data_IF_330317939073
#
_entry.id   IF_330317939073
#
_cell.length_a   1.000
_cell.length_b   1.000
_cell.length_c   1.000
_cell.angle_alpha   90.00
_cell.angle_beta   90.00
_cell.angle_gamma   90.00
#
_symmetry.space_group_name_H-M   'P 1'
#
loop_
_entity.id
_entity.type
_entity.pdbx_description
1 polymer ?
#
# COMPACT_ATOMS: atom_id res chain seq x y z
N UNK A 1 5.97 -6.59 -15.54
CA UNK A 1 6.23 -6.57 -17.13
C UNK A 1 7.65 -6.89 -17.04
N UNK A 2 8.74 -6.07 -16.19
CA UNK A 2 9.72 -5.99 -15.78
C UNK A 2 10.69 -8.15 -15.60
N UNK A 3 10.22 -8.33 -14.59
CA UNK A 3 10.22 -9.08 -13.84
C UNK A 3 10.36 -10.82 -14.84
N UNK A 4 8.83 -10.67 -15.70
CA UNK A 4 9.08 -11.61 -16.74
C UNK A 4 9.83 -11.63 -18.00
N UNK A 5 10.29 -10.63 -18.43
CA UNK A 5 11.20 -10.16 -19.39
C UNK A 5 12.58 -10.59 -19.25
N UNK A 6 12.86 -10.10 -18.04
CA UNK A 6 14.55 -9.64 -17.42
C UNK A 6 14.42 -11.25 -16.41
N UNK A 7 13.64 -11.97 -15.52
CA UNK A 7 14.34 -13.03 -15.16
C UNK A 7 13.12 -14.00 -15.45
N UNK A 8 12.20 -14.14 -15.48
CA UNK A 8 11.62 -15.39 -15.82
C UNK A 8 10.10 -15.39 -15.08
N UNK A 9 9.50 -16.53 -15.67
CA UNK A 9 7.58 -16.68 -15.22
C UNK A 9 7.82 -17.07 -13.57
N UNK A 10 9.26 -17.69 -13.43
CA UNK A 10 8.76 -17.91 -11.80
C UNK A 10 9.22 -16.82 -10.94
N UNK A 11 10.04 -15.74 -11.21
CA UNK A 11 10.17 -14.63 -10.39
C UNK A 11 8.20 -13.84 -10.35
N UNK A 12 7.75 -13.76 -11.50
CA UNK A 12 6.46 -13.51 -11.68
C UNK A 12 5.73 -14.13 -10.52
N UNK A 13 5.56 -15.30 -10.97
CA UNK A 13 4.76 -16.17 -9.66
C UNK A 13 5.28 -15.58 -8.04
N UNK A 14 6.59 -15.42 -7.81
CA UNK A 14 7.09 -15.70 -6.50
C UNK A 14 6.42 -14.24 -6.18
N UNK A 15 6.59 -12.99 -7.10
CA UNK A 15 5.52 -11.25 -6.42
C UNK A 15 4.93 -11.79 -6.45
N UNK A 16 3.62 -12.12 -7.32
CA UNK A 16 1.90 -13.12 -7.20
C UNK A 16 1.51 -13.13 -6.00
N UNK A 17 2.53 -14.27 -5.57
CA UNK A 17 2.36 -14.88 -4.40
C UNK A 17 1.99 -14.06 -2.94
N UNK A 18 3.57 -12.93 -3.03
CA UNK A 18 3.49 -12.32 -1.77
C UNK A 18 2.34 -10.95 -1.88
N UNK A 19 2.33 -10.59 -3.12
CA UNK A 19 1.24 -9.35 -3.44
C UNK A 19 -0.43 -9.84 -2.05
N UNK A 20 -0.65 -10.91 -2.25
CA UNK A 20 -2.13 -11.03 -0.97
C UNK A 20 -0.95 -10.64 0.30
N UNK A 21 0.30 -10.43 0.94
CA UNK A 21 0.54 -9.92 2.03
C UNK A 21 0.72 -8.51 1.96
N UNK A 22 0.80 -8.07 0.88
CA UNK A 22 0.88 -6.26 0.28
C UNK A 22 -0.64 -6.34 1.03
N UNK A 23 -1.51 -6.34 0.33
CA UNK A 23 -2.88 -6.48 0.36
C UNK A 23 -3.68 -6.49 1.91
N UNK A 24 -2.76 -7.71 2.43
CA UNK A 24 -3.41 -7.86 4.06
C UNK A 24 -2.87 -6.66 4.77
N UNK A 25 -1.61 -6.12 4.72
CA UNK A 25 -1.04 -5.16 5.38
C UNK A 25 -2.10 -3.67 4.89
N UNK A 26 -2.30 -3.32 3.65
CA UNK A 26 -3.09 -2.11 3.08
C UNK A 26 -4.54 -2.34 4.00
N UNK A 27 -4.74 -3.67 4.05
CA UNK A 27 -5.87 -3.33 4.77
C UNK A 27 -6.66 -3.41 6.13
N UNK A 28 -5.34 -4.01 6.82
CA UNK A 28 -5.35 -3.55 8.65
C UNK A 28 -5.02 -2.16 8.29
N UNK A 29 -4.33 -1.05 7.74
CA UNK A 29 -3.65 0.10 7.97
C UNK A 29 -4.40 0.97 7.01
N UNK A 30 -5.68 0.74 6.00
CA UNK A 30 -6.85 1.49 5.32
C UNK A 30 -7.60 1.98 6.01
N UNK A 31 -7.64 0.91 7.32
CA UNK A 31 -8.92 1.37 8.69
C UNK A 31 -8.51 2.53 9.32
N UNK A 32 -6.98 2.72 9.50
CA UNK A 32 -6.55 3.76 9.96
C UNK A 32 -6.15 5.18 9.35
N UNK A 33 -6.07 5.14 8.17
CA UNK A 33 -6.07 6.05 6.90
C UNK A 33 -7.63 6.64 6.63
N UNK A 34 -8.31 5.87 6.41
CA UNK A 34 -9.91 6.23 5.60
C UNK A 34 -10.82 6.56 6.81
N UNK A 35 -10.48 6.30 8.05
CA UNK A 35 -10.87 6.67 9.40
C UNK A 35 -10.53 7.73 9.81
N UNK A 36 -9.17 7.93 10.01
CA UNK A 36 -8.40 9.34 9.54
C UNK A 36 -9.02 10.56 9.00
N UNK A 37 -9.15 10.17 7.72
CA UNK A 37 -9.26 11.40 6.61
C UNK A 37 -11.07 11.00 6.66
N UNK A 38 -11.87 10.49 7.30
CA UNK A 38 -13.27 11.02 7.83
C UNK A 38 -13.51 11.78 9.09
N UNK A 39 -12.91 11.68 10.07
CA UNK A 39 -12.42 12.31 11.62
C UNK A 39 -12.01 13.25 11.28
N UNK A 40 -11.23 13.71 9.92
CA UNK A 40 -10.68 15.03 9.74
C UNK A 40 -11.92 15.51 9.14
N UNK A 41 -12.71 14.84 7.85
CA UNK A 41 -13.47 15.75 7.31
C UNK A 41 -14.62 16.53 8.13
N UNK A 42 -15.01 15.69 9.13
CA UNK A 42 -15.57 16.12 9.88
C UNK A 42 -15.74 16.95 11.16
N UNK A 43 -13.82 17.21 11.72
CA UNK A 43 -13.59 18.39 12.62
C UNK A 43 -13.79 19.16 11.59
N UNK A 44 -12.90 19.48 10.29
CA UNK A 44 -13.11 20.90 9.82
C UNK A 44 -14.42 21.33 9.03
N UNK A 45 -15.51 20.37 9.09
CA UNK A 45 -16.87 20.79 9.20
C UNK A 45 -17.36 21.37 10.47
N UNK A 46 -16.71 21.22 11.74
CA UNK A 46 -16.88 21.61 13.09
C UNK A 46 -16.00 22.76 13.58
N UNK A 47 -15.57 22.70 12.60
CA UNK A 47 -13.98 24.28 13.38
C UNK A 47 -13.24 23.08 14.43
N UNK A 48 -13.84 22.15 14.83
CA UNK A 48 -12.77 21.58 15.64
C UNK A 48 -10.73 21.21 15.62
N UNK A 49 -10.44 22.49 15.43
CA UNK A 49 -8.84 23.05 15.03
C UNK A 49 -8.02 21.98 15.77
N UNK A 50 -8.42 21.42 17.31
CA UNK A 50 -7.59 20.71 17.99
C UNK A 50 -7.93 19.09 17.89
N UNK A 51 -8.74 18.53 17.58
CA UNK A 51 -8.62 16.89 16.48
C UNK A 51 -7.99 17.25 15.49
N UNK A 52 -8.01 17.97 14.38
CA UNK A 52 -7.63 18.07 13.57
C UNK A 52 -6.08 17.92 13.36
N UNK A 53 -5.46 19.00 14.79
CA UNK A 53 -3.42 19.02 14.85
C UNK A 53 -3.09 17.90 15.42
N UNK A 54 -4.41 17.54 16.45
CA UNK A 54 -3.49 15.78 16.67
C UNK A 54 -3.82 14.79 15.94
N UNK A 55 -4.45 14.60 14.88
CA UNK A 55 -4.94 13.65 14.27
C UNK A 55 -3.59 12.87 13.27
N UNK A 56 -2.41 13.90 12.69
CA UNK A 56 -1.77 13.81 12.45
C UNK A 56 -0.56 12.87 13.13
N UNK A 57 -0.08 13.30 14.19
CA UNK A 57 0.35 12.94 15.77
C UNK A 57 -0.19 11.81 16.33
N UNK A 58 -1.01 10.98 16.08
CA UNK A 58 -1.69 10.26 16.33
C UNK A 58 -1.64 9.10 15.00
N UNK A 59 -1.87 9.82 14.11
CA UNK A 59 -1.91 8.12 12.82
C UNK A 59 -0.25 8.15 12.45
N UNK A 60 0.43 8.45 12.66
CA UNK A 60 2.07 8.39 12.25
C UNK A 60 2.64 7.47 13.01
N UNK A 61 2.37 7.59 14.39
CA UNK A 61 2.96 5.96 15.23
C UNK A 61 2.26 5.51 15.21
N UNK A 62 0.93 4.87 15.38
CA UNK A 62 0.28 4.23 15.25
C UNK A 62 0.12 3.74 14.11
N UNK A 63 0.11 4.21 12.35
CA UNK A 63 0.28 3.19 11.65
C UNK A 63 1.41 2.59 11.21
N UNK A 64 2.73 4.09 11.43
CA UNK A 64 3.88 2.99 11.12
C UNK A 64 4.38 2.04 12.17
N UNK A 65 4.43 2.15 13.19
CA UNK A 65 4.76 1.38 14.19
C UNK A 65 4.15 -0.28 14.23
N UNK A 66 2.48 -0.13 14.00
CA UNK A 66 1.84 -0.85 14.10
C UNK A 66 2.22 -1.77 12.23
N UNK A 67 2.59 -1.24 11.35
CA UNK A 67 2.99 -1.68 9.86
C UNK A 67 4.03 -2.53 10.31
N UNK A 68 4.92 -1.82 11.48
CA UNK A 68 6.73 -2.32 11.41
C UNK A 68 6.85 -3.75 12.46
N UNK A 69 5.60 -3.35 13.19
CA UNK A 69 5.74 -4.99 13.96
C UNK A 69 4.76 -6.00 12.82
N UNK A 70 4.08 -5.54 12.18
CA UNK A 70 3.45 -6.64 10.90
C UNK A 70 4.76 -7.07 10.07
N UNK A 71 5.32 -6.49 9.96
CA UNK A 71 6.66 -6.46 8.52
C UNK A 71 7.99 -7.47 9.75
N UNK A 72 7.96 -7.13 11.21
CA UNK A 72 8.73 -8.07 11.53
C UNK A 72 8.42 -9.30 11.68
N UNK A 73 6.79 -9.16 12.03
CA UNK A 73 6.62 -10.54 12.16
C UNK A 73 6.47 -11.28 10.64
N UNK A 74 6.29 -10.81 9.66
CA UNK A 74 6.59 -11.38 8.30
C UNK A 74 8.53 -11.68 8.14
N UNK A 75 9.34 -11.00 8.53
CA UNK A 75 10.87 -11.47 8.70
C UNK A 75 11.08 -12.35 8.91
N UNK A 76 10.04 -12.79 10.46
CA UNK A 76 10.35 -14.05 11.03
C UNK A 76 10.26 -15.57 10.84
N UNK A 77 8.87 -14.67 10.69
CA UNK A 77 7.68 -16.01 9.72
C UNK A 77 7.65 -15.94 7.90
N UNK A 78 8.99 -15.51 7.00
CA UNK A 78 9.09 -15.37 6.10
C UNK A 78 8.70 -17.05 5.46
N UNK A 79 9.93 -18.00 6.02
CA UNK A 79 9.77 -18.61 5.32
C UNK A 79 8.57 -19.83 5.69
N UNK A 80 7.48 -20.13 6.66
CA UNK A 80 6.77 -20.24 7.08
C UNK A 80 5.50 -20.21 6.28
N UNK A 81 5.65 -18.61 6.14
CA UNK A 81 4.36 -17.81 5.52
C UNK A 81 4.46 -18.18 4.02
N UNK A 82 5.50 -17.72 3.43
CA UNK A 82 5.62 -18.52 1.98
C UNK A 82 5.16 -19.95 1.64
N UNK A 83 5.75 -21.09 2.37
CA UNK A 83 5.48 -22.23 1.87
C UNK A 83 3.90 -22.49 2.61
N UNK A 84 3.60 -21.80 3.56
CA UNK A 84 1.71 -21.47 3.31
C UNK A 84 0.83 -21.14 2.89
N UNK A 85 1.20 -19.98 1.68
CA UNK A 85 0.55 -19.94 0.34
C UNK A 85 1.04 -20.65 -1.02
N UNK A 86 2.01 -21.31 -0.84
CA UNK A 86 2.20 -22.66 -1.34
C UNK A 86 3.21 -22.77 -2.33
N UNK A 87 3.89 -21.51 -1.84
CA UNK A 87 5.68 -21.79 -2.63
C UNK A 87 6.46 -22.92 -2.41
N UNK A 88 7.02 -23.25 -3.47
CA UNK A 88 7.88 -24.33 -3.31
C UNK A 88 9.07 -24.60 -4.43
N UNK A 89 9.70 -25.15 -3.91
CA UNK A 89 11.19 -25.33 -5.25
C UNK A 89 12.10 -24.21 -5.30
N UNK A 90 12.19 -23.05 -6.22
CA UNK A 90 12.69 -22.39 -6.78
C UNK A 90 12.20 -21.21 -6.60
N UNK A 91 10.80 -21.36 -6.30
CA UNK A 91 9.73 -20.21 -6.40
C UNK A 91 9.41 -19.76 -4.92
N UNK A 92 9.91 -20.86 -3.92
CA UNK A 92 9.91 -20.63 -2.63
C UNK A 92 11.27 -19.68 -2.03
N UNK A 93 12.66 -20.13 -2.47
CA UNK A 93 13.82 -19.44 -2.38
C UNK A 93 13.38 -17.65 -3.02
N UNK A 94 13.03 -17.59 -4.25
CA UNK A 94 12.49 -16.29 -4.89
C UNK A 94 11.57 -15.24 -4.18
N UNK A 95 10.70 -15.99 -3.60
CA UNK A 95 9.61 -15.28 -3.00
C UNK A 95 10.18 -15.01 -1.19
N UNK A 96 10.48 -15.42 -0.53
CA UNK A 96 11.55 -15.76 0.85
C UNK A 96 12.23 -14.19 0.23
N UNK A 97 13.12 -14.22 -0.78
CA UNK A 97 14.76 -13.07 -0.96
C UNK A 97 13.33 -11.96 -0.71
N UNK A 98 12.63 -11.95 -1.90
CA UNK A 98 11.76 -10.58 -2.61
C UNK A 98 10.86 -10.10 -0.75
N UNK A 99 10.48 -11.58 -0.43
CA UNK A 99 9.35 -10.54 1.01
C UNK A 99 9.95 -10.48 2.34
N UNK A 100 11.49 -10.65 2.04
CA UNK A 100 12.39 -10.08 3.46
C UNK A 100 12.81 -8.47 3.25
N UNK A 101 12.52 -8.39 2.05
CA UNK A 101 13.36 -7.01 1.21
C UNK A 101 11.98 -6.44 1.63
N UNK A 102 10.94 -6.68 0.61
CA UNK A 102 9.44 -5.89 0.59
C UNK A 102 9.44 -5.56 2.79
N UNK A 103 9.42 -6.31 3.58
CA UNK A 103 8.70 -6.33 4.40
C UNK A 103 9.48 -4.65 5.54
N UNK A 104 11.26 -4.55 5.40
CA UNK A 104 11.19 -3.37 5.14
C UNK A 104 10.44 -2.13 4.84
N UNK A 105 9.82 -2.47 3.38
CA UNK A 105 9.14 -0.96 2.98
C UNK A 105 8.09 -1.14 3.50
N UNK A 106 7.05 -1.83 3.82
CA UNK A 106 5.75 -2.40 4.84
C UNK A 106 5.20 -0.80 5.58
N UNK A 107 6.07 -0.31 6.42
CA UNK A 107 5.75 1.00 7.10
C UNK A 107 5.18 2.24 6.19
N UNK A 108 6.78 2.14 5.22
CA UNK A 108 6.58 2.81 4.67
C UNK A 108 5.16 3.16 3.29
N UNK A 109 5.04 2.09 3.20
CA UNK A 109 3.63 1.59 2.24
C UNK A 109 2.17 2.07 3.29
N UNK A 110 2.06 1.70 4.63
CA UNK A 110 0.69 1.71 5.44
C UNK A 110 1.10 3.34 5.61
N UNK A 111 1.91 3.90 6.33
CA UNK A 111 1.91 5.47 6.52
C UNK A 111 1.58 5.81 5.53
N UNK A 112 2.50 5.74 4.66
CA UNK A 112 1.93 6.61 3.11
C UNK A 112 0.58 6.91 2.59
N UNK A 113 0.16 5.88 2.73
CA UNK A 113 -1.03 5.51 2.38
C UNK A 113 -2.10 6.20 3.19
N UNK A 114 -2.02 6.01 4.63
CA UNK A 114 -2.74 6.68 5.84
C UNK A 114 -2.65 8.23 5.52
N UNK A 115 -1.65 8.97 5.21
CA UNK A 115 -1.45 10.07 5.48
C UNK A 115 -1.88 10.60 3.98
N UNK A 116 -1.45 9.75 3.21
CA UNK A 116 -2.52 10.44 1.81
C UNK A 116 -3.97 10.60 2.09
N UNK A 117 -5.01 9.79 2.95
CA UNK A 117 -5.80 9.67 3.00
C UNK A 117 -6.47 10.94 3.55
N UNK A 118 -5.68 11.23 4.71
CA UNK A 118 -5.63 13.08 5.42
C UNK A 118 -5.93 13.75 4.17
N UNK A 119 -4.91 13.85 3.73
CA UNK A 119 -4.80 15.13 2.34
C UNK A 119 -5.93 14.78 1.45
N UNK A 120 -6.83 13.87 1.12
CA UNK A 120 -8.31 13.28 0.36
C UNK A 120 -9.37 14.08 1.43
N UNK A 121 -9.13 13.71 3.01
CA UNK A 121 -9.98 14.33 3.61
C UNK A 121 -9.86 15.99 4.01
N UNK A 122 -8.90 16.53 3.39
CA UNK A 122 -9.04 17.83 3.43
C UNK A 122 -9.42 18.34 2.39
N UNK A 123 -9.63 17.46 1.01
CA UNK A 123 -10.27 18.03 0.16
C UNK A 123 -8.65 18.32 -1.13
N UNK A 124 -7.97 17.98 -0.42
CA UNK A 124 -6.32 18.04 -1.45
C UNK A 124 -6.10 17.14 -2.26
N UNK A 125 -7.13 16.94 -2.64
CA UNK A 125 -7.22 15.15 -3.58
C UNK A 125 -5.96 15.18 -4.75
N UNK A 126 -6.35 16.84 -5.71
CA UNK A 126 -5.16 16.85 -7.05
C UNK A 126 -3.68 16.63 -6.34
N UNK A 127 -3.49 16.96 -4.92
CA UNK A 127 -2.14 16.77 -4.64
C UNK A 127 -1.92 14.91 -3.99
N UNK A 128 -2.78 14.90 -3.11
CA UNK A 128 -2.30 13.43 -2.68
C UNK A 128 -2.40 12.78 -3.91
N UNK A 129 -3.37 12.72 -5.15
CA UNK A 129 -2.93 11.88 -6.23
C UNK A 129 -1.51 11.93 -7.26
N UNK A 130 -1.17 13.76 -6.98
CA UNK A 130 0.41 14.02 -7.81
C UNK A 130 1.47 12.92 -6.90
N UNK A 131 1.18 12.85 -5.77
CA UNK A 131 2.28 12.76 -4.62
C UNK A 131 2.67 11.17 -5.18
N UNK A 132 1.42 10.28 -5.09
CA UNK A 132 1.06 8.46 -5.70
C UNK A 132 1.72 8.45 -6.89
N UNK A 133 0.90 9.21 -7.59
CA UNK A 133 1.60 8.97 -8.70
C UNK A 133 2.81 9.01 -9.15
N UNK A 134 3.34 10.01 -8.69
CA UNK A 134 4.91 10.51 -8.59
C UNK A 134 5.65 9.07 -7.90
N UNK A 135 5.24 8.58 -6.95
CA UNK A 135 5.78 7.17 -6.58
C UNK A 135 5.83 6.46 -7.65
N UNK A 136 4.90 6.13 -8.24
CA UNK A 136 4.44 5.00 -9.17
C UNK A 136 5.48 5.65 -10.07
N UNK A 137 5.64 6.82 -11.05
CA UNK A 137 6.64 6.66 -11.74
C UNK A 137 8.01 6.67 -11.25
N UNK A 138 8.63 6.38 -10.10
CA UNK A 138 9.68 6.72 -9.81
C UNK A 138 10.03 5.05 -9.63
N UNK A 139 8.66 3.88 -9.12
CA UNK A 139 9.09 3.11 -8.77
C UNK A 139 9.33 2.52 -10.84
N UNK A 140 8.53 2.39 -11.59
CA UNK A 140 8.47 2.03 -13.22
C UNK A 140 10.37 2.66 -13.55
N UNK A 141 10.59 3.82 -13.22
CA UNK A 141 12.08 4.23 -13.61
C UNK A 141 12.85 3.09 -12.64
N UNK A 142 13.14 3.22 -11.93
CA UNK A 142 13.81 2.35 -11.03
C UNK A 142 13.70 0.91 -10.87
N UNK A 143 12.76 -0.09 -11.50
CA UNK A 143 12.36 -1.27 -11.69
C UNK A 143 13.62 -1.46 -12.87
N UNK A 144 13.75 -1.28 -13.69
CA UNK A 144 14.54 -1.71 -14.75
C UNK A 144 16.01 -0.93 -15.09
N UNK A 145 16.20 -0.21 -13.74
CA UNK A 145 17.36 0.28 -13.24
C UNK A 145 18.43 -0.88 -12.76
N UNK A 146 17.58 -1.12 -11.29
CA UNK A 146 17.81 -2.14 -10.75
C UNK A 146 17.63 -3.94 -10.94
N UNK A 147 16.77 -3.95 -11.74
CA UNK A 147 16.82 -5.62 -12.41
C UNK A 147 17.80 -5.45 -13.45
N UNK A 148 17.57 -4.41 -14.34
CA UNK A 148 18.86 -4.80 -15.64
C UNK A 148 20.01 -4.31 -15.97
N UNK A 149 20.01 -3.04 -15.06
CA UNK A 149 21.49 -2.36 -15.12
C UNK A 149 22.41 -2.20 -13.74
N UNK A 150 21.99 -3.11 -12.34
CA UNK A 150 22.31 -3.31 -11.49
C UNK A 150 22.59 -4.84 -11.29
N UNK A 151 21.36 -5.81 -12.43
CA UNK A 151 21.59 -7.23 -12.33
C UNK A 151 21.29 -7.92 -10.77
N UNK A 152 20.31 -6.90 -10.07
CA UNK A 152 20.23 -7.66 -8.47
C UNK A 152 18.92 -8.51 -9.06
N UNK A 153 18.63 -8.62 -10.14
CA UNK A 153 17.53 -9.70 -10.58
C UNK A 153 16.02 -9.45 -9.59
N UNK A 154 15.89 -10.13 -8.83
CA UNK A 154 13.92 -10.03 -8.03
C UNK A 154 13.92 -9.58 -6.73
N UNK A 155 15.34 -9.17 -6.15
CA UNK A 155 16.05 -8.48 -5.18
C UNK A 155 15.76 -7.06 -5.65
N UNK A 156 16.44 -6.75 -6.49
CA UNK A 156 16.41 -5.24 -7.40
C UNK A 156 14.49 -4.81 -7.48
N UNK A 157 14.00 -5.60 -8.02
CA UNK A 157 12.38 -5.29 -7.97
C UNK A 157 11.82 -5.08 -6.77
N UNK A 158 12.44 -5.79 -5.79
CA UNK A 158 11.53 -5.60 -4.42
C UNK A 158 12.05 -4.36 -3.86
N UNK A 159 13.43 -3.77 -4.05
CA UNK A 159 14.46 -2.70 -3.37
C UNK A 159 13.73 -1.18 -4.59
N UNK A 160 13.42 -1.12 -5.53
CA UNK A 160 12.62 -0.28 -6.24
C UNK A 160 11.45 0.22 -5.76
N UNK A 161 10.39 -1.41 -5.21
CA UNK A 161 9.71 -0.82 -4.51
C UNK A 161 10.06 -0.18 -3.19
N UNK A 162 10.13 -0.68 -2.25
CA UNK A 162 10.76 -0.06 -0.97
C UNK A 162 11.72 1.21 -1.07
N UNK A 163 12.11 1.66 -2.11
CA UNK A 163 12.72 3.23 -2.73
C UNK A 163 11.52 3.73 -2.74
N UNK A 164 11.01 3.45 -3.30
CA UNK A 164 9.41 4.68 -4.19
C UNK A 164 8.47 4.80 -3.02
N UNK A 165 8.74 3.83 -2.39
CA UNK A 165 7.15 3.96 -1.05
C UNK A 165 7.88 4.49 -0.42
N UNK A 166 9.33 4.69 0.34
CA UNK A 166 10.11 5.39 1.30
C UNK A 166 9.90 6.72 0.73
N UNK A 167 10.14 7.13 -0.99
CA UNK A 167 9.34 8.73 -1.53
C UNK A 167 8.32 8.94 -1.14
N UNK A 168 7.56 8.11 -1.13
CA UNK A 168 6.23 8.62 -1.31
C UNK A 168 6.23 9.20 -0.05
N UNK A 169 6.06 8.58 1.10
CA UNK A 169 6.49 8.95 2.63
C UNK A 169 7.26 10.04 2.88
N UNK A 170 8.12 9.76 2.33
CA UNK A 170 8.81 11.54 2.65
C UNK A 170 8.57 12.61 1.96
N UNK A 171 7.57 12.53 0.61
CA UNK A 171 7.14 13.63 0.11
C UNK A 171 6.19 14.22 1.08
N UNK A 172 5.23 13.08 1.24
CA UNK A 172 4.01 13.11 2.52
C UNK A 172 4.12 13.72 3.83
N UNK A 173 5.19 13.39 4.03
CA UNK A 173 6.21 14.24 5.08
C UNK A 173 6.26 15.61 4.85
N UNK A 174 7.26 15.83 4.36
CA UNK A 174 7.50 16.70 3.51
C UNK A 174 6.40 18.20 3.57
N UNK A 175 5.06 17.48 2.77
CA UNK A 175 3.83 18.28 2.32
C UNK A 175 3.51 18.87 3.87
N UNK A 176 3.44 17.61 4.35
CA UNK A 176 2.52 18.27 6.08
C UNK A 176 3.10 18.65 6.72
N UNK A 177 4.36 18.24 6.86
CA UNK A 177 5.74 19.76 7.52
C UNK A 177 5.43 21.39 7.22
N UNK A 178 5.92 21.35 5.46
CA UNK A 178 5.95 22.98 5.04
C UNK A 178 4.68 23.55 4.98
N UNK A 179 3.48 22.95 5.78
CA UNK A 179 2.42 23.77 6.08
C UNK A 179 1.58 24.13 4.94
N UNK A 180 2.04 23.35 3.82
CA UNK A 180 0.46 23.18 2.31
C UNK A 180 -0.44 22.47 2.88
N UNK A 181 -0.90 22.17 3.98
CA UNK A 181 -2.06 21.45 4.46
C UNK A 181 -2.57 22.32 5.84
N UNK A 182 -4.01 21.68 6.01
CA UNK A 182 -4.71 22.60 7.22
C UNK A 182 -4.10 21.86 8.48
N UNK A 183 -3.46 20.70 8.24
CA UNK A 183 -2.56 19.94 9.12
C UNK A 183 -1.07 19.54 9.39
N UNK A 184 -1.09 20.63 9.60
CA UNK A 184 0.75 20.83 10.00
C UNK A 184 1.04 20.01 11.09
N UNK A 185 2.70 19.13 10.24
CA UNK A 185 3.12 18.21 11.24
C UNK A 185 3.75 19.00 12.41
N UNK A 186 3.62 18.79 13.24
CA UNK A 186 4.23 19.45 14.51
C UNK A 186 4.49 18.16 15.21
N UNK A 187 5.85 18.08 15.28
CA UNK A 187 6.85 17.05 15.79
C UNK A 187 6.69 16.92 17.40
N UNK A 188 6.76 17.98 18.13
CA UNK A 188 6.25 18.40 19.51
C UNK A 188 4.99 17.76 20.22
N UNK A 189 4.11 18.00 18.91
CA UNK A 189 2.47 17.11 19.43
C UNK A 189 2.15 16.33 18.64
N UNK A 190 3.27 14.77 18.84
CA UNK A 190 3.33 13.87 17.83
C UNK A 190 3.04 12.82 19.83
N UNK A 191 1.97 12.37 19.94
CA UNK A 191 0.88 12.12 21.00
C UNK A 191 0.03 10.82 20.93
N UNK A 192 0.00 9.64 21.07
CA UNK A 192 -0.97 8.44 20.98
C UNK A 192 -2.09 8.99 21.83
N UNK A 193 -3.60 8.96 21.15
CA UNK A 193 -4.27 9.22 22.45
C UNK A 193 -5.32 8.13 21.76
N UNK A 194 -5.99 6.88 22.81
CA UNK A 194 -6.34 5.45 22.47
C UNK A 194 -7.55 6.64 22.80
N UNK A 195 -7.84 7.71 22.80
CA UNK A 195 -9.54 8.00 22.53
C UNK A 195 -9.90 8.16 20.91
N UNK A 196 -8.62 8.53 20.58
CA UNK A 196 -8.75 9.58 19.29
C UNK A 196 -8.85 8.68 18.30
N UNK A 197 -7.69 7.24 18.74
CA UNK A 197 -7.59 5.72 17.68
C UNK A 197 -8.83 5.18 18.16
N UNK A 198 -9.43 5.09 18.73
CA UNK A 198 -11.06 4.65 18.75
C UNK A 198 -12.17 5.03 18.08
N UNK A 199 -11.58 6.21 17.88
CA UNK A 199 -12.56 7.09 17.19
C UNK A 199 -12.46 6.92 15.71
N UNK A 200 -10.95 6.88 15.64
CA UNK A 200 -10.22 7.03 14.01
C UNK A 200 -10.76 5.36 13.73
N UNK A 201 -10.94 4.20 14.48
CA UNK A 201 -11.14 2.82 14.17
C UNK A 201 -12.44 2.69 13.71
N UNK A 202 -13.02 3.22 15.04
CA UNK A 202 -14.80 3.21 14.64
C UNK A 202 -15.08 3.49 13.28
N UNK A 203 -14.49 4.89 12.62
CA UNK A 203 -14.51 5.52 11.31
C UNK A 203 -14.11 4.63 10.49
N UNK A 204 -12.85 4.27 10.13
CA UNK A 204 -12.19 3.57 9.45
C UNK A 204 -12.33 2.16 9.07
N UNK A 205 -14.01 1.09 10.22
CA UNK A 205 -14.09 0.20 10.10
C UNK A 205 -15.08 0.00 8.76
N UNK A 206 -15.55 0.44 8.57
CA UNK A 206 -16.51 0.18 6.86
C UNK A 206 -15.18 0.20 5.90
N UNK A 207 -14.12 1.10 5.84
CA UNK A 207 -13.22 0.56 5.05
C UNK A 207 -12.56 -0.67 5.00
N UNK A 208 -12.16 -1.10 6.13
CA UNK A 208 -11.65 -2.48 6.25
C UNK A 208 -12.23 -3.31 6.01
N UNK A 209 -13.68 -3.58 5.75
CA UNK A 209 -14.67 -4.52 5.62
C UNK A 209 -14.46 -4.28 4.21
N UNK A 210 -14.77 -3.30 3.57
CA UNK A 210 -14.88 -2.86 2.00
C UNK A 210 -13.61 -3.76 1.56
N UNK A 211 -12.28 -3.80 2.10
CA UNK A 211 -11.03 -4.34 1.42
C UNK A 211 -10.93 -5.67 1.72
N UNK A 212 -11.54 -6.42 2.55
CA UNK A 212 -11.81 -7.80 3.11
C UNK A 212 -13.00 -8.48 1.95
N UNK A 213 -13.90 -7.51 1.80
CA UNK A 213 -14.72 -8.04 0.52
C UNK A 213 -14.25 -7.65 -1.00
N UNK A 214 -13.22 -7.12 -0.90
CA UNK A 214 -12.61 -6.75 -2.49
C UNK A 214 -12.22 -8.04 -1.96
N UNK A 215 -11.15 -8.72 -1.80
CA UNK A 215 -10.26 -10.23 -1.47
C UNK A 215 -11.29 -11.44 -1.56
N UNK A 216 -12.48 -11.39 -0.75
CA UNK A 216 -13.19 -12.36 -1.27
C UNK A 216 -14.29 -12.14 -2.62
N UNK A 217 -14.21 -11.14 -2.70
CA UNK A 217 -15.13 -10.94 -4.52
C UNK A 217 -14.22 -11.22 -5.21
N UNK A 218 -12.81 -11.13 -5.45
CA UNK A 218 -11.70 -11.41 -6.69
C UNK A 218 -11.19 -13.04 -6.10
N UNK A 219 -11.34 -13.54 -4.60
CA UNK A 219 -11.36 -15.02 -4.48
C UNK A 219 -12.64 -15.75 -5.28
N UNK A 220 -13.95 -15.62 -5.23
CA UNK A 220 -14.89 -16.08 -6.01
C UNK A 220 -14.83 -15.75 -7.34
N UNK A 221 -14.43 -14.72 -8.07
CA UNK A 221 -14.80 -15.00 -9.39
C UNK A 221 -13.56 -15.46 -9.88
N UNK A 222 -12.06 -15.47 -9.11
CA UNK A 222 -11.18 -16.39 -10.25
C UNK A 222 -11.88 -17.78 -10.17
N UNK A 223 -12.46 -18.45 -8.67
CA UNK A 223 -13.07 -19.84 -8.98
C UNK A 223 -14.43 -19.60 -9.74
N UNK A 224 -14.81 -19.16 -10.01
CA UNK A 224 -16.30 -18.59 -10.98
C UNK A 224 -15.58 -19.33 -12.49
N UNK A 225 -14.52 -17.76 -13.07
CA UNK A 225 -14.13 -18.03 -14.38
C UNK A 225 -13.29 -19.23 -14.47
N UNK A 226 -12.65 -19.82 -13.37
CA UNK A 226 -11.73 -21.19 -13.54
C UNK A 226 -12.80 -21.94 -13.83
N UNK A 227 -14.05 -22.33 -13.47
CA UNK A 227 -15.18 -23.24 -13.51
C UNK A 227 -15.95 -23.05 -15.10
N UNK A 228 -16.10 -21.69 -15.42
CA UNK A 228 -16.89 -21.46 -16.63
C UNK A 228 -15.87 -21.36 -17.60
N UNK A 229 -14.89 -21.53 -17.61
CA UNK A 229 -14.38 -21.16 -18.95
C UNK A 229 -12.41 -21.24 -19.39
N UNK A 230 -12.02 -22.22 -17.87
CA UNK A 230 -10.44 -22.49 -17.90
C UNK A 230 -9.59 -20.83 -18.30
N UNK A 231 -8.77 -21.37 -19.18
CA UNK A 231 -7.47 -20.52 -18.98
C UNK A 231 -8.01 -19.00 -19.63
N UNK A 232 -8.62 -19.55 -20.33
CA UNK A 232 -9.07 -18.15 -21.25
C UNK A 232 -9.64 -17.26 -20.87
N UNK A 233 -10.75 -17.35 -19.78
CA UNK A 233 -11.67 -16.40 -19.00
C UNK A 233 -10.74 -16.17 -17.75
N UNK A 234 -10.14 -16.57 -17.23
CA UNK A 234 -8.85 -15.82 -16.53
C UNK A 234 -7.73 -14.99 -17.41
N UNK A 235 -7.33 -15.27 -18.34
CA UNK A 235 -6.86 -14.16 -18.81
C UNK A 235 -6.99 -13.26 -19.06
N UNK A 236 -8.19 -13.58 -19.88
CA UNK A 236 -9.06 -12.02 -20.22
C UNK A 236 -9.62 -11.59 -18.99
N UNK A 237 -9.88 -11.84 -17.69
CA UNK A 237 -10.03 -11.06 -16.37
C UNK A 237 -8.55 -10.17 -16.29
N UNK A 238 -7.59 -11.36 -15.97
CA UNK A 238 -6.10 -10.48 -15.82
C UNK A 238 -5.65 -9.02 -17.00
N UNK A 239 -5.84 -9.62 -18.33
CA UNK A 239 -5.85 -8.57 -19.53
C UNK A 239 -6.96 -7.20 -19.21
N UNK A 240 -8.23 -7.56 -19.15
CA UNK A 240 -9.02 -6.48 -18.57
C UNK A 240 -8.48 -5.35 -17.41
N UNK A 241 -8.05 -6.28 -16.11
CA UNK A 241 -7.30 -5.64 -15.11
C UNK A 241 -6.07 -4.63 -15.60
N UNK A 242 -4.96 -5.18 -16.01
CA UNK A 242 -4.29 -4.63 -16.65
C UNK A 242 -4.34 -3.09 -17.23
N UNK A 243 -5.65 -2.93 -18.50
CA UNK A 243 -6.18 -2.08 -19.40
C UNK A 243 -7.10 -1.19 -19.04
N UNK A 244 -7.40 -1.31 -17.24
CA UNK A 244 -8.32 -0.79 -16.66
C UNK A 244 -7.45 0.49 -16.07
N UNK A 245 -6.20 -0.25 -15.71
CA UNK A 245 -5.29 0.84 -14.69
C UNK A 245 -5.10 2.11 -15.83
N UNK A 246 -4.76 2.39 -17.38
CA UNK A 246 -4.74 3.24 -17.86
C UNK A 246 -6.17 4.53 -18.01
N UNK A 247 -6.79 3.41 -18.00
CA UNK A 247 -8.44 4.08 -18.42
C UNK A 247 -9.09 4.82 -17.26
N UNK A 248 -8.78 3.86 -16.21
CA UNK A 248 -9.14 4.71 -14.61
C UNK A 248 -7.99 6.02 -14.63
N UNK A 249 -6.84 6.49 -15.29
CA UNK A 249 -6.34 7.52 -15.00
C UNK A 249 -6.95 8.48 -16.31
N UNK A 250 -7.22 8.03 -17.33
CA UNK A 250 -7.81 9.18 -18.12
C UNK A 250 -9.16 9.40 -17.89
N UNK A 251 -9.86 8.81 -16.75
CA UNK A 251 -11.13 9.14 -16.61
C UNK A 251 -10.85 10.58 -15.38
N UNK A 252 -9.96 10.64 -15.26
CA UNK A 252 -10.05 11.44 -14.07
C UNK A 252 -9.36 12.70 -14.26
N UNK A 253 -8.90 13.36 -15.63
CA UNK A 253 -8.07 14.32 -16.18
C UNK A 253 -9.10 15.23 -16.78
N UNK A 254 -10.77 14.73 -16.78
CA UNK A 254 -11.49 15.61 -17.04
C UNK A 254 -12.42 16.24 -16.30
#
# INVERSE_FOLDING_TARGET
>A
MFLGQFIGPVAVGAVGLLFTLVIMNQGIFALMGSGSGAVLSVALGQQDNDTADRLLGNLIPVTFFGSAIFAVLLEIFALPVVKFLGGSGELLVMAVDYLRILALGMPFIATGAAMNSLLRGEGKMKVAMLIASGSCFLNIILDPILIAWAGWGIQGAAWATVIAQLAYFLCQTCFHWRGNTRLRLILNRIRVSGALTTRVIKAGTPAMLMQIMSVIQMGVLYKVLAQAGGANHLAFWSFLLSSALPMACSRWWA
#
